data_IF_622828914701
#
_entry.id   IF_622828914701
#
_cell.length_a   1.000
_cell.length_b   1.000
_cell.length_c   1.000
_cell.angle_alpha   90.00
_cell.angle_beta   90.00
_cell.angle_gamma   90.00
#
_symmetry.space_group_name_H-M   'P 1'
#
loop_
_entity.id
_entity.type
_entity.pdbx_description
1 polymer ?
#
# COMPACT_ATOMS: atom_id res chain seq x y z
N UNK A 1 11.05 -26.17 15.00
CA UNK A 1 12.56 -25.21 14.52
C UNK A 1 13.50 -26.17 13.63
N UNK A 2 13.72 -26.25 12.53
CA UNK A 2 14.70 -27.02 11.77
C UNK A 2 16.03 -26.22 11.89
N UNK A 3 16.89 -27.06 12.10
CA UNK A 3 18.47 -26.59 12.14
C UNK A 3 19.13 -27.21 11.03
N UNK A 4 19.94 -26.43 10.46
CA UNK A 4 20.60 -26.76 9.10
C UNK A 4 22.26 -26.73 9.20
N UNK A 5 22.96 -27.41 9.03
CA UNK A 5 24.36 -27.31 8.61
C UNK A 5 25.07 -26.73 7.44
N UNK A 6 25.51 -25.57 7.83
CA UNK A 6 26.24 -24.22 6.73
C UNK A 6 27.76 -24.05 6.86
N UNK A 7 28.20 -24.09 5.42
CA UNK A 7 29.66 -23.65 5.72
C UNK A 7 29.54 -22.08 5.53
N UNK A 8 30.22 -21.97 6.65
CA UNK A 8 30.41 -20.35 6.87
C UNK A 8 31.95 -19.78 7.04
N UNK A 9 32.11 -18.53 7.50
CA UNK A 9 33.66 -18.21 7.26
C UNK A 9 33.41 -16.91 8.37
N UNK A 10 34.17 -17.48 9.21
CA UNK A 10 34.63 -16.17 10.20
C UNK A 10 35.87 -15.12 9.51
N UNK A 11 35.00 -13.54 9.70
CA UNK A 11 35.58 -12.60 9.20
C UNK A 11 35.89 -12.03 10.76
N UNK A 12 36.89 -10.81 10.43
CA UNK A 12 36.90 -9.47 11.46
C UNK A 12 35.82 -8.25 10.72
N UNK A 13 35.72 -7.61 11.58
CA UNK A 13 34.50 -6.30 11.23
C UNK A 13 35.66 -5.02 11.54
N UNK A 14 34.79 -4.22 11.19
CA UNK A 14 35.57 -2.63 11.32
C UNK A 14 35.69 -2.16 12.36
N UNK A 15 34.49 -2.71 13.15
CA UNK A 15 34.80 -2.43 14.57
C UNK A 15 35.48 -3.05 15.59
N UNK A 16 36.43 -4.22 15.15
CA UNK A 16 37.44 -5.18 15.90
C UNK A 16 36.47 -6.68 16.38
N UNK A 17 34.90 -6.70 16.50
CA UNK A 17 34.43 -8.26 16.32
C UNK A 17 34.90 -8.80 15.48
N UNK A 18 34.24 -9.92 15.37
CA UNK A 18 34.04 -11.40 14.74
C UNK A 18 32.76 -11.60 14.32
N UNK A 19 32.91 -11.88 13.61
CA UNK A 19 31.85 -12.20 12.62
C UNK A 19 31.64 -13.90 11.67
N UNK A 20 30.11 -14.41 11.77
CA UNK A 20 30.27 -15.82 11.09
C UNK A 20 29.64 -15.47 9.38
N UNK A 21 29.83 -15.53 8.81
CA UNK A 21 28.74 -15.19 7.81
C UNK A 21 29.05 -16.62 6.48
N UNK A 22 28.43 -16.26 5.71
CA UNK A 22 27.61 -17.34 4.40
C UNK A 22 27.05 -17.10 3.29
N UNK A 23 26.56 -17.58 2.33
CA UNK A 23 26.12 -16.98 0.97
C UNK A 23 24.74 -16.89 0.71
N UNK A 24 23.99 -15.97 0.34
CA UNK A 24 22.48 -16.20 0.07
C UNK A 24 22.22 -17.69 -0.63
N UNK A 25 22.79 -18.34 -1.20
CA UNK A 25 22.82 -19.55 -2.45
C UNK A 25 22.94 -20.95 -1.20
N UNK A 26 23.90 -20.70 -0.40
CA UNK A 26 23.97 -21.68 0.85
C UNK A 26 22.88 -21.43 1.56
N UNK A 27 22.39 -20.66 2.00
CA UNK A 27 20.73 -20.37 2.95
C UNK A 27 20.19 -21.07 2.05
N UNK A 28 20.01 -20.88 1.13
CA UNK A 28 18.94 -20.96 0.19
C UNK A 28 18.52 -23.16 -0.31
N UNK A 29 19.96 -23.39 -0.23
CA UNK A 29 19.99 -24.63 -0.43
C UNK A 29 19.97 -25.71 0.57
N UNK A 30 19.97 -25.39 2.04
CA UNK A 30 19.08 -25.53 3.41
C UNK A 30 18.02 -25.19 3.57
N UNK A 31 17.20 -24.15 3.37
CA UNK A 31 16.03 -23.71 3.49
C UNK A 31 15.20 -24.80 2.64
N UNK A 32 16.11 -25.32 1.18
CA UNK A 32 14.79 -26.48 0.70
C UNK A 32 15.27 -27.83 0.84
N UNK A 33 16.29 -28.03 1.55
CA UNK A 33 16.45 -29.21 2.14
C UNK A 33 17.63 -29.88 1.85
N UNK A 34 18.30 -29.42 0.86
CA UNK A 34 18.81 -30.12 -0.22
C UNK A 34 20.81 -30.74 0.73
N UNK A 35 20.43 -31.98 0.89
CA UNK A 35 21.97 -32.85 1.53
C UNK A 35 23.23 -32.38 0.69
N UNK A 36 24.59 -32.12 1.33
CA UNK A 36 25.04 -31.19 0.38
C UNK A 36 26.54 -32.12 0.72
N UNK A 37 27.23 -33.32 1.57
CA UNK A 37 27.95 -33.76 1.91
C UNK A 37 28.16 -33.86 3.37
N UNK A 38 27.42 -32.66 4.31
CA UNK A 38 27.21 -32.35 5.42
C UNK A 38 26.50 -33.74 6.93
N UNK A 39 26.33 -34.66 6.12
CA UNK A 39 24.81 -35.65 7.02
C UNK A 39 24.23 -34.57 7.74
N UNK A 40 23.23 -33.68 6.91
CA UNK A 40 22.46 -33.06 7.74
C UNK A 40 21.05 -33.75 8.07
N UNK A 41 20.49 -34.09 9.20
CA UNK A 41 18.93 -34.87 8.84
C UNK A 41 18.48 -34.03 9.03
N UNK A 42 18.03 -32.85 8.64
CA UNK A 42 17.18 -32.20 8.11
C UNK A 42 16.86 -32.36 6.76
N UNK A 43 18.02 -32.10 6.28
CA UNK A 43 17.96 -32.41 4.73
C UNK A 43 17.69 -33.66 3.82
N UNK A 44 16.85 -33.35 2.96
CA UNK A 44 16.61 -34.67 2.48
C UNK A 44 17.36 -35.84 1.62
N UNK A 45 17.19 -37.19 2.28
CA UNK A 45 18.25 -37.93 1.17
C UNK A 45 17.15 -38.60 0.04
N UNK A 46 16.34 -38.49 -0.62
CA UNK A 46 15.75 -38.80 -1.37
C UNK A 46 14.45 -37.76 -1.84
N UNK A 47 13.94 -37.84 -3.03
CA UNK A 47 12.50 -37.27 -3.21
C UNK A 47 11.45 -37.69 -2.28
N UNK A 48 11.28 -39.30 -1.99
CA UNK A 48 10.53 -39.50 -0.93
C UNK A 48 10.64 -39.69 0.89
N UNK A 49 11.64 -39.08 1.04
CA UNK A 49 11.72 -38.81 2.12
C UNK A 49 10.72 -37.54 2.84
N UNK A 50 10.06 -37.41 4.22
CA UNK A 50 8.91 -36.66 4.40
C UNK A 50 10.22 -35.32 4.92
N UNK A 51 11.27 -34.30 4.20
CA UNK A 51 11.55 -33.15 4.79
C UNK A 51 10.95 -32.12 3.99
N UNK A 52 10.86 -31.10 4.73
CA UNK A 52 10.47 -29.51 4.35
C UNK A 52 10.77 -29.59 3.00
N UNK A 53 9.75 -29.32 2.06
CA UNK A 53 9.54 -28.79 0.92
C UNK A 53 10.28 -29.77 -0.14
N UNK A 54 10.62 -31.11 0.30
CA UNK A 54 10.44 -32.41 -0.74
C UNK A 54 9.56 -33.08 -1.64
N UNK A 55 9.02 -33.56 -2.69
CA UNK A 55 7.64 -33.85 -2.98
C UNK A 55 7.12 -34.51 -2.44
N UNK A 56 7.41 -35.84 -1.75
CA UNK A 56 6.93 -36.33 -0.62
C UNK A 56 6.29 -35.57 0.45
N UNK A 57 7.27 -34.24 1.17
CA UNK A 57 6.10 -33.30 1.41
C UNK A 57 4.92 -32.47 0.75
N UNK A 58 5.40 -32.26 -0.34
CA UNK A 58 4.26 -31.17 -1.03
C UNK A 58 2.96 -32.13 -1.04
N UNK A 59 3.32 -33.44 -1.34
CA UNK A 59 2.12 -34.52 -1.74
C UNK A 59 0.85 -34.39 -0.67
N UNK A 60 1.67 -34.60 0.64
CA UNK A 60 1.00 -34.49 2.17
C UNK A 60 0.25 -33.02 2.07
N UNK A 61 0.77 -31.81 1.94
CA UNK A 61 0.25 -30.73 2.42
C UNK A 61 -1.14 -30.24 0.70
N UNK A 62 -0.32 -30.59 0.03
CA UNK A 62 -1.31 -30.41 -1.29
C UNK A 62 -2.53 -31.18 -2.09
N UNK A 63 -1.77 -32.41 -1.69
CA UNK A 63 -2.57 -33.78 -2.17
C UNK A 63 -2.41 -34.10 -3.94
N UNK A 64 -1.07 -33.20 -4.35
CA UNK A 64 -0.89 -33.46 -5.57
C UNK A 64 0.50 -34.52 -5.64
N UNK A 65 0.36 -35.84 -6.55
CA UNK A 65 1.21 -37.16 -6.40
C UNK A 65 2.48 -36.20 -6.58
N UNK A 66 3.53 -36.78 -6.02
CA UNK A 66 4.68 -36.48 -5.92
C UNK A 66 5.35 -36.67 -7.46
N UNK A 67 5.03 -38.07 -7.89
CA UNK A 67 5.24 -38.42 -8.92
C UNK A 67 5.10 -37.26 -10.28
N UNK A 68 4.06 -36.32 -10.26
CA UNK A 68 3.73 -35.23 -11.14
C UNK A 68 4.65 -33.94 -10.76
N UNK A 69 4.54 -33.41 -9.27
CA UNK A 69 5.62 -32.57 -9.05
C UNK A 69 7.16 -32.89 -10.02
N UNK A 70 7.44 -33.97 -8.96
CA UNK A 70 8.92 -34.48 -9.87
C UNK A 70 9.12 -34.39 -11.16
N UNK A 71 8.03 -34.92 -12.24
CA UNK A 71 8.35 -35.06 -13.65
C UNK A 71 7.85 -33.45 -13.93
N UNK A 72 7.23 -32.83 -13.70
CA UNK A 72 7.06 -31.67 -14.54
C UNK A 72 7.87 -30.56 -13.75
N UNK A 73 8.79 -30.10 -12.39
CA UNK A 73 9.53 -29.68 -12.51
C UNK A 73 11.23 -29.85 -12.93
N UNK A 74 10.85 -31.35 -13.53
CA UNK A 74 11.70 -31.88 -14.30
C UNK A 74 12.13 -31.00 -15.93
N UNK A 75 10.75 -31.35 -15.92
CA UNK A 75 10.44 -30.97 -17.62
C UNK A 75 10.51 -29.82 -17.97
N UNK A 76 9.79 -28.84 -17.07
CA UNK A 76 10.12 -27.42 -17.03
C UNK A 76 11.74 -26.49 -17.33
N UNK A 77 12.55 -27.17 -16.05
CA UNK A 77 13.62 -26.97 -15.83
C UNK A 77 14.59 -27.43 -16.99
N UNK A 78 14.54 -28.80 -18.08
CA UNK A 78 15.03 -29.36 -19.21
C UNK A 78 14.50 -28.31 -20.20
N UNK A 79 13.56 -27.77 -20.46
CA UNK A 79 12.88 -26.71 -21.58
C UNK A 79 13.49 -25.48 -21.32
N UNK A 80 14.02 -25.30 -20.02
CA UNK A 80 14.56 -23.91 -19.82
C UNK A 80 15.88 -23.73 -20.20
N UNK A 81 16.59 -25.15 -20.27
CA UNK A 81 18.35 -25.28 -19.83
C UNK A 81 18.57 -25.45 -21.72
N UNK A 82 17.57 -26.02 -22.35
CA UNK A 82 17.34 -25.95 -24.16
C UNK A 82 17.15 -25.34 -24.66
N UNK A 83 16.34 -24.01 -24.25
CA UNK A 83 15.52 -22.95 -24.66
C UNK A 83 16.67 -21.71 -24.70
N UNK A 84 17.63 -22.09 -22.86
CA UNK A 84 18.14 -20.57 -22.71
C UNK A 84 16.94 -19.84 -21.98
N UNK A 85 15.92 -20.27 -20.94
CA UNK A 85 15.40 -19.55 -19.98
C UNK A 85 13.64 -19.28 -20.59
N UNK A 86 13.72 -20.10 -21.73
CA UNK A 86 12.15 -19.71 -22.29
C UNK A 86 10.71 -20.81 -21.82
N UNK A 87 10.82 -20.99 -20.29
CA UNK A 87 9.88 -21.12 -19.50
C UNK A 87 9.22 -20.30 -18.72
N UNK A 88 7.61 -20.11 -18.94
CA UNK A 88 7.37 -19.11 -18.71
C UNK A 88 5.82 -19.82 -17.38
N UNK A 89 6.06 -19.13 -16.29
CA UNK A 89 4.69 -18.75 -15.22
C UNK A 89 4.13 -17.92 -15.18
N UNK A 90 2.53 -18.35 -15.99
CA UNK A 90 1.64 -17.47 -16.09
C UNK A 90 0.77 -17.28 -15.28
N UNK A 91 0.16 -16.05 -13.95
CA UNK A 91 0.06 -16.30 -12.71
C UNK A 91 -1.21 -15.09 -12.39
N UNK A 92 -2.40 -15.70 -11.93
CA UNK A 92 -2.90 -14.26 -11.28
C UNK A 92 -3.50 -14.61 -10.00
N UNK A 93 -4.58 -14.09 -9.78
CA UNK A 93 -5.29 -13.83 -8.41
C UNK A 93 -5.53 -14.73 -7.80
N UNK A 94 -5.49 -16.01 -8.39
CA UNK A 94 -5.64 -17.68 -7.53
C UNK A 94 -4.98 -17.71 -6.44
N UNK A 95 -3.73 -16.99 -6.46
CA UNK A 95 -2.55 -17.20 -6.04
C UNK A 95 -2.36 -15.53 -5.28
N UNK A 96 -2.72 -14.71 -5.86
CA UNK A 96 -2.05 -13.48 -5.08
C UNK A 96 -3.23 -12.98 -4.41
N UNK A 97 -4.25 -13.84 -4.38
CA UNK A 97 -5.87 -12.91 -3.06
C UNK A 97 -5.09 -13.83 -1.95
N UNK A 98 -4.35 -14.41 -1.45
CA UNK A 98 -4.35 -15.20 -0.23
C UNK A 98 -3.35 -14.27 0.71
N UNK A 99 -3.58 -14.33 1.72
CA UNK A 99 -3.19 -13.55 2.81
C UNK A 99 -1.27 -13.79 2.51
N UNK A 100 -1.03 -15.13 2.79
CA UNK A 100 0.68 -15.29 2.30
C UNK A 100 0.75 -15.13 0.70
N UNK A 101 0.34 -14.43 -0.03
CA UNK A 101 0.46 -14.30 -1.63
C UNK A 101 1.92 -13.97 -1.63
N UNK A 102 2.62 -13.87 -0.80
CA UNK A 102 3.98 -13.39 -1.09
C UNK A 102 4.90 -15.00 -1.09
N UNK A 103 4.82 -15.66 -0.49
CA UNK A 103 4.95 -17.08 -0.26
C UNK A 103 4.23 -17.88 -1.36
N UNK A 104 3.49 -17.56 -1.91
CA UNK A 104 3.00 -18.33 -3.56
C UNK A 104 4.06 -17.84 -4.51
N UNK A 105 4.12 -15.94 -4.17
CA UNK A 105 5.05 -15.32 -5.46
C UNK A 105 6.40 -15.79 -5.44
N UNK A 106 6.94 -16.00 -4.25
CA UNK A 106 8.30 -16.29 -4.29
C UNK A 106 8.62 -17.78 -4.82
N UNK A 107 7.71 -18.95 -4.26
CA UNK A 107 7.88 -19.98 -5.02
C UNK A 107 8.16 -20.08 -6.36
N UNK A 108 7.00 -19.50 -7.41
CA UNK A 108 7.04 -19.60 -8.20
C UNK A 108 7.93 -18.28 -9.29
N UNK A 109 9.21 -17.83 -8.39
CA UNK A 109 9.93 -16.29 -8.83
C UNK A 109 10.78 -17.44 -8.70
N UNK A 110 11.40 -18.05 -7.82
CA UNK A 110 12.71 -18.79 -7.44
C UNK A 110 12.55 -20.31 -8.27
N UNK A 111 11.74 -20.71 -8.90
CA UNK A 111 11.65 -21.80 -10.03
C UNK A 111 12.35 -20.64 -11.24
N UNK A 112 11.23 -19.72 -11.97
CA UNK A 112 11.87 -19.30 -12.67
C UNK A 112 13.39 -18.90 -12.60
N UNK A 113 13.75 -17.87 -11.47
CA UNK A 113 15.32 -17.60 -11.23
C UNK A 113 16.39 -18.49 -11.28
N UNK A 114 16.16 -19.83 -11.36
CA UNK A 114 16.63 -20.58 -10.82
C UNK A 114 17.17 -21.75 -12.41
N UNK A 115 16.06 -21.38 -13.13
CA UNK A 115 15.76 -21.98 -14.69
C UNK A 115 16.42 -20.84 -15.54
N UNK A 116 16.66 -19.58 -15.09
CA UNK A 116 17.26 -18.28 -15.88
C UNK A 116 16.63 -18.02 -16.97
N UNK A 117 14.68 -17.62 -16.33
CA UNK A 117 14.04 -17.48 -17.37
C UNK A 117 13.32 -15.67 -17.14
N UNK A 118 13.75 -15.15 -16.34
CA UNK A 118 13.48 -13.52 -16.06
C UNK A 118 14.58 -13.39 -17.35
N UNK A 119 13.70 -11.92 -17.69
CA UNK A 119 14.31 -11.39 -18.76
C UNK A 119 14.74 -11.68 -19.89
N UNK A 120 13.86 -13.31 -20.51
CA UNK A 120 14.61 -13.47 -21.62
C UNK A 120 12.63 -13.93 -22.48
N UNK A 121 12.63 -13.87 -23.79
CA UNK A 121 11.72 -13.61 -24.24
C UNK A 121 11.19 -14.94 -24.19
N UNK A 122 9.60 -15.07 -24.37
CA UNK A 122 8.72 -16.46 -24.38
C UNK A 122 9.56 -16.99 -22.66
N UNK A 123 10.14 -16.27 -21.86
CA UNK A 123 9.93 -16.64 -20.44
C UNK A 123 9.91 -15.68 -19.37
N UNK A 124 10.02 -16.64 -18.17
CA UNK A 124 9.26 -15.41 -16.84
C UNK A 124 8.46 -15.71 -16.56
N UNK A 125 8.27 -14.43 -15.13
CA UNK A 125 6.93 -14.29 -14.45
C UNK A 125 5.84 -13.74 -15.21
N UNK A 126 4.95 -14.31 -15.28
CA UNK A 126 4.14 -13.26 -16.29
C UNK A 126 2.92 -13.35 -15.48
N UNK A 127 2.65 -12.00 -15.01
CA UNK A 127 1.37 -11.89 -13.30
C UNK A 127 0.55 -10.74 -14.38
N UNK A 128 -0.49 -11.12 -14.00
CA UNK A 128 -2.10 -10.53 -14.84
C UNK A 128 -3.16 -10.72 -13.74
N UNK A 129 -3.33 -9.63 -13.25
CA UNK A 129 -4.47 -8.90 -12.35
C UNK A 129 -5.40 -8.08 -13.29
N UNK A 130 -5.25 -6.66 -12.71
CA UNK A 130 -5.71 -5.27 -13.44
C UNK A 130 -5.01 -4.86 -14.28
N UNK A 131 -5.43 -4.17 -14.85
CA UNK A 131 -4.78 -3.55 -16.15
C UNK A 131 -4.00 -2.30 -15.22
N UNK A 132 -3.09 -2.30 -14.99
CA UNK A 132 -2.13 -1.52 -14.14
C UNK A 132 -0.94 -0.77 -15.00
N UNK A 133 -0.24 -0.91 -16.61
CA UNK A 133 0.29 -0.33 -16.96
C UNK A 133 0.08 0.74 -17.98
N UNK A 134 -0.02 1.50 -17.67
CA UNK A 134 -0.17 2.93 -18.03
C UNK A 134 0.86 3.41 -18.72
N UNK A 135 1.31 3.38 -20.20
CA UNK A 135 2.39 3.23 -20.73
C UNK A 135 3.11 4.77 -21.10
N UNK A 136 2.17 5.61 -20.84
CA UNK A 136 3.02 6.81 -21.19
C UNK A 136 2.88 7.73 -19.64
N UNK A 137 3.52 7.02 -18.46
CA UNK A 137 3.80 7.15 -17.52
C UNK A 137 3.77 8.28 -16.63
N UNK A 138 5.37 8.59 -17.42
CA UNK A 138 5.95 10.40 -16.70
C UNK A 138 5.39 11.23 -18.00
N UNK A 139 4.50 11.03 -18.83
CA UNK A 139 3.76 12.04 -19.57
C UNK A 139 2.37 12.44 -18.60
N UNK A 140 1.66 11.08 -18.00
CA UNK A 140 0.20 11.23 -17.07
C UNK A 140 0.56 11.79 -15.41
N UNK A 141 1.53 11.51 -15.36
CA UNK A 141 1.63 11.48 -14.11
C UNK A 141 1.55 13.12 -13.57
N UNK A 142 2.52 14.39 -14.08
CA UNK A 142 2.16 15.57 -13.73
C UNK A 142 0.85 16.34 -14.45
N UNK A 143 -0.15 15.16 -15.02
CA UNK A 143 -1.42 16.29 -15.57
C UNK A 143 -2.44 15.11 -14.29
N UNK A 144 -2.11 14.09 -13.61
CA UNK A 144 -3.31 13.33 -12.95
C UNK A 144 -3.04 13.77 -11.31
N UNK A 145 -1.75 14.67 -11.24
CA UNK A 145 -1.20 14.67 -9.53
C UNK A 145 -0.88 16.35 -9.89
N UNK A 146 -1.13 16.92 -10.96
CA UNK A 146 -0.80 18.86 -10.42
C UNK A 146 0.58 18.84 -10.66
N UNK A 147 1.52 18.03 -11.12
CA UNK A 147 3.17 17.88 -11.04
C UNK A 147 3.76 19.42 -11.27
N UNK A 148 2.55 19.79 -12.57
CA UNK A 148 3.38 20.35 -13.03
C UNK A 148 3.30 21.70 -12.73
N UNK A 149 1.77 22.18 -11.77
CA UNK A 149 1.94 23.40 -10.97
C UNK A 149 2.51 23.18 -9.48
N UNK A 150 2.34 22.41 -8.66
CA UNK A 150 2.82 22.13 -7.56
C UNK A 150 3.43 20.18 -7.04
N UNK A 151 4.33 20.42 -6.34
CA UNK A 151 4.88 19.24 -6.01
C UNK A 151 5.25 19.16 -4.20
N UNK A 152 4.94 17.90 -3.72
CA UNK A 152 4.22 16.79 -4.10
C UNK A 152 2.75 16.89 -4.03
N UNK A 153 1.87 16.09 -4.41
CA UNK A 153 0.51 15.64 -4.09
C UNK A 153 0.73 14.85 -2.93
N UNK A 154 -0.93 14.45 -2.62
CA UNK A 154 -1.04 13.66 -1.25
C UNK A 154 -1.29 12.15 -1.99
N UNK A 155 -0.61 11.39 -1.86
CA UNK A 155 -1.00 9.56 -2.05
C UNK A 155 -1.13 9.13 -0.97
N UNK A 156 -1.94 8.00 -1.15
CA UNK A 156 -2.39 7.60 0.28
C UNK A 156 -2.26 5.52 -0.32
N UNK A 157 -1.99 4.89 0.17
CA UNK A 157 -2.42 3.45 0.18
C UNK A 157 -3.68 3.03 1.15
N UNK A 158 -4.61 2.50 -0.14
CA UNK A 158 -5.79 2.58 0.30
C UNK A 158 -6.46 1.12 1.73
N UNK A 159 -5.44 0.65 1.53
CA UNK A 159 -5.32 -1.11 2.49
C UNK A 159 -5.83 0.03 3.89
N UNK A 160 -4.10 0.43 4.08
CA UNK A 160 -4.64 1.07 5.75
C UNK A 160 -5.44 2.03 5.89
N UNK A 161 -5.85 3.04 4.71
CA UNK A 161 -6.49 3.76 4.67
C UNK A 161 -8.03 3.75 5.07
N UNK A 162 -8.56 2.65 4.70
CA UNK A 162 -9.77 1.84 4.51
C UNK A 162 -9.54 0.80 6.07
N UNK A 163 -8.45 0.34 6.35
CA UNK A 163 -9.02 -0.61 7.51
C UNK A 163 -8.77 0.41 9.19
N UNK A 164 -8.41 1.90 8.75
CA UNK A 164 -8.19 2.56 9.75
C UNK A 164 -9.67 3.29 10.14
N UNK A 165 -10.25 3.54 8.84
CA UNK A 165 -11.34 4.83 8.70
C UNK A 165 -12.79 4.27 8.44
N UNK A 166 -12.73 2.90 7.81
CA UNK A 166 -14.30 1.94 8.64
C UNK A 166 -13.53 0.99 9.66
N UNK A 167 -12.38 1.31 10.55
CA UNK A 167 -12.58 0.90 11.69
C UNK A 167 -12.51 -0.44 11.95
N UNK A 168 -12.31 -1.49 10.61
CA UNK A 168 -11.73 -3.02 10.76
C UNK A 168 -10.94 -3.49 11.82
N UNK A 169 -10.02 -2.73 11.85
CA UNK A 169 -8.98 -2.97 13.08
C UNK A 169 -10.11 -2.89 14.28
N UNK A 170 -10.82 -2.12 14.74
CA UNK A 170 -11.51 -2.38 16.12
C UNK A 170 -12.16 -3.97 16.36
N UNK A 171 -12.08 -5.26 15.55
CA UNK A 171 -12.66 -6.31 15.12
C UNK A 171 -11.58 -7.64 14.79
N UNK A 172 -10.37 -7.07 14.63
CA UNK A 172 -9.30 -7.72 14.29
C UNK A 172 -8.86 -8.99 15.17
N UNK A 173 -8.52 -10.05 14.54
CA UNK A 173 -8.36 -11.41 15.15
C UNK A 173 -7.19 -11.90 15.06
N UNK A 174 -6.74 -11.37 13.91
CA UNK A 174 -4.74 -11.96 13.50
C UNK A 174 -4.22 -11.01 14.23
N UNK A 175 -2.91 -11.72 14.89
CA UNK A 175 -2.05 -10.89 15.89
C UNK A 175 -0.87 -10.86 15.19
N UNK A 176 -0.06 -9.56 15.58
CA UNK A 176 1.25 -9.75 14.63
C UNK A 176 2.15 -10.69 15.63
N UNK A 177 2.29 -11.16 16.77
CA UNK A 177 2.67 -12.45 17.73
C UNK A 177 2.70 -13.82 16.49
N UNK A 178 1.68 -13.84 16.63
CA UNK A 178 1.05 -15.71 15.68
C UNK A 178 1.91 -15.55 14.00
N UNK A 179 2.13 -14.47 14.08
CA UNK A 179 3.03 -14.37 12.86
C UNK A 179 4.60 -14.36 12.45
N UNK A 180 4.75 -14.25 13.98
CA UNK A 180 6.68 -13.83 13.77
C UNK A 180 7.13 -15.48 13.93
N UNK A 181 8.47 -14.86 13.50
CA UNK A 181 9.97 -16.48 13.42
C UNK A 181 9.64 -17.06 14.89
N UNK A 182 9.38 -18.43 15.30
CA UNK A 182 9.93 -18.62 16.21
C UNK A 182 11.23 -18.10 17.12
N UNK A 183 11.80 -17.47 16.02
CA UNK A 183 13.74 -17.29 16.59
C UNK A 183 13.32 -15.58 16.53
N UNK A 184 12.49 -14.98 16.33
CA UNK A 184 12.14 -13.48 16.83
C UNK A 184 11.59 -13.27 18.47
N UNK A 185 12.29 -12.39 18.66
CA UNK A 185 11.75 -11.75 19.92
C UNK A 185 10.96 -11.20 19.98
N UNK A 186 9.67 -11.86 20.81
CA UNK A 186 8.41 -11.47 20.60
C UNK A 186 8.42 -10.23 21.49
N UNK A 187 9.00 -9.72 22.57
CA UNK A 187 8.52 -8.65 23.24
C UNK A 187 9.12 -7.02 22.79
N UNK A 188 9.95 -7.18 21.40
CA UNK A 188 10.10 -6.40 20.44
C UNK A 188 8.90 -6.03 19.33
N UNK A 189 7.85 -7.10 19.17
CA UNK A 189 6.78 -7.31 18.52
C UNK A 189 5.25 -7.29 19.26
N UNK A 190 5.63 -6.45 20.33
CA UNK A 190 3.73 -6.19 20.35
C UNK A 190 2.93 -5.00 20.05
N UNK A 191 1.97 -5.27 20.23
CA UNK A 191 1.17 -4.09 19.90
C UNK A 191 -0.22 -4.73 18.56
N UNK A 192 -1.54 -4.15 18.35
CA UNK A 192 -2.30 -4.22 17.46
C UNK A 192 -1.59 -4.11 16.09
N UNK A 193 -1.94 -4.94 14.87
CA UNK A 193 -1.89 -4.60 13.52
C UNK A 193 -1.71 -3.18 13.01
N UNK A 194 -2.25 -2.77 13.63
CA UNK A 194 -2.29 -1.42 13.69
C UNK A 194 -1.59 -0.65 14.11
N UNK A 195 -1.22 -0.74 15.10
CA UNK A 195 -0.04 0.14 15.67
C UNK A 195 1.10 0.00 14.74
N UNK A 196 1.93 -1.44 14.16
CA UNK A 196 2.94 -1.56 12.89
C UNK A 196 2.59 -0.62 11.73
N UNK A 197 1.07 0.17 11.42
CA UNK A 197 0.86 0.74 10.76
C UNK A 197 1.18 2.10 10.80
N UNK A 198 1.06 2.62 12.26
CA UNK A 198 1.30 3.50 12.45
C UNK A 198 2.98 3.94 13.01
N UNK A 199 3.47 3.05 13.27
CA UNK A 199 5.03 3.05 13.59
C UNK A 199 5.45 3.16 11.80
N UNK A 200 4.55 2.47 10.96
CA UNK A 200 5.49 2.60 9.82
C UNK A 200 5.38 4.33 9.08
N UNK A 201 4.37 4.69 9.30
CA UNK A 201 3.53 6.12 8.92
C UNK A 201 4.74 7.21 9.80
N UNK A 202 4.29 7.28 10.99
CA UNK A 202 5.89 7.89 11.37
C UNK A 202 7.38 7.96 11.29
N UNK A 203 7.34 7.04 11.15
CA UNK A 203 9.15 6.28 10.30
C UNK A 203 9.26 7.31 9.06
N UNK A 204 8.31 7.06 8.65
CA UNK A 204 8.49 7.38 7.12
C UNK A 204 8.19 6.34 5.84
N UNK A 205 7.74 4.83 6.42
CA UNK A 205 8.10 4.14 5.35
C UNK A 205 6.43 3.81 4.39
N UNK A 206 5.43 4.65 5.23
CA UNK A 206 4.09 4.63 4.74
C UNK A 206 3.56 6.20 4.33
N UNK A 207 2.55 6.30 3.35
CA UNK A 207 2.25 8.17 3.86
C UNK A 207 0.58 7.43 4.51
N UNK A 208 0.48 8.68 4.88
CA UNK A 208 -0.69 9.10 6.00
C UNK A 208 -1.69 9.95 5.27
N UNK A 209 -3.02 9.71 6.13
CA UNK A 209 -4.41 10.44 5.50
C UNK A 209 -5.51 10.39 6.18
N UNK A 210 -6.42 10.99 7.14
CA UNK A 210 -5.76 12.19 7.25
C UNK A 210 -4.04 12.24 7.43
N UNK A 211 -3.29 13.79 7.41
CA UNK A 211 -1.51 13.57 7.75
C UNK A 211 -1.45 13.34 9.33
N UNK A 212 -1.95 15.11 9.91
CA UNK A 212 -1.90 15.32 11.18
C UNK A 212 -2.85 15.82 11.89
N UNK A 213 -2.98 15.54 12.94
CA UNK A 213 -3.94 15.96 13.83
C UNK A 213 -4.52 17.37 14.17
N UNK A 214 -3.83 18.53 13.05
CA UNK A 214 -4.05 19.85 13.41
C UNK A 214 -4.36 20.05 11.48
N UNK A 215 -5.17 20.96 11.44
CA UNK A 215 -5.68 21.51 9.82
C UNK A 215 -3.90 21.91 9.41
N UNK A 216 -3.25 21.30 8.42
CA UNK A 216 -2.12 21.50 7.90
C UNK A 216 -1.86 23.00 7.18
N UNK A 217 -3.06 23.97 6.94
CA UNK A 217 -3.05 25.06 6.36
C UNK A 217 -3.05 25.85 7.73
N UNK A 218 -2.73 25.59 9.00
CA UNK A 218 -2.51 26.87 10.11
C UNK A 218 -1.24 27.07 10.73
N UNK A 219 -0.46 25.91 10.57
CA UNK A 219 0.90 25.09 10.72
C UNK A 219 2.05 26.57 10.41
N UNK A 220 1.75 26.85 9.37
CA UNK A 220 2.46 27.97 8.71
C UNK A 220 2.48 29.07 9.37
N UNK A 221 1.44 29.42 9.63
CA UNK A 221 0.83 30.84 10.55
C UNK A 221 1.22 30.95 11.92
N UNK A 222 1.29 29.33 12.36
CA UNK A 222 2.05 28.92 14.17
C UNK A 222 3.35 28.94 14.38
N UNK A 223 4.09 28.47 13.47
CA UNK A 223 5.41 29.06 12.45
C UNK A 223 5.68 30.26 12.84
N UNK A 224 5.43 30.90 12.64
CA UNK A 224 5.76 32.54 12.22
C UNK A 224 5.84 33.09 13.14
N UNK A 225 4.01 33.03 14.02
CA UNK A 225 4.62 33.38 15.41
C UNK A 225 5.50 32.83 16.71
N UNK A 226 5.80 31.66 15.93
CA UNK A 226 6.89 31.03 16.86
C UNK A 226 8.28 31.59 16.44
N UNK A 227 8.08 32.23 15.63
CA UNK A 227 9.49 32.74 14.55
C UNK A 227 10.34 31.96 14.09
N UNK A 228 10.08 30.85 13.81
CA UNK A 228 10.18 29.13 13.20
C UNK A 228 10.05 29.29 11.57
N UNK A 229 10.74 28.30 10.98
CA UNK A 229 10.26 28.37 9.50
C UNK A 229 9.23 26.74 9.80
N UNK A 230 8.22 26.66 9.19
CA UNK A 230 7.41 25.52 9.45
C UNK A 230 7.88 24.56 9.02
N UNK A 231 8.97 24.21 8.61
CA UNK A 231 9.27 22.39 8.63
C UNK A 231 9.80 22.51 10.09
N UNK A 232 10.70 23.17 10.73
CA UNK A 232 11.65 22.51 12.01
C UNK A 232 10.64 23.29 13.11
N UNK A 233 9.17 24.41 12.88
CA UNK A 233 8.09 24.36 13.73
C UNK A 233 7.92 22.76 13.85
N UNK A 234 7.12 22.03 12.45
CA UNK A 234 6.87 20.42 12.51
C UNK A 234 7.34 19.79 13.24
N UNK A 235 8.54 19.47 12.78
CA UNK A 235 9.72 18.74 13.20
C UNK A 235 9.71 18.60 14.93
N UNK A 236 10.02 20.25 15.91
CA UNK A 236 10.08 20.48 16.96
C UNK A 236 7.99 20.00 17.69
N UNK A 237 7.53 20.26 16.99
CA UNK A 237 5.58 20.27 17.86
C UNK A 237 5.74 18.40 17.48
N UNK A 238 6.03 17.72 16.17
CA UNK A 238 6.13 16.06 16.79
C UNK A 238 7.02 15.90 17.65
N UNK A 239 8.07 16.13 18.10
CA UNK A 239 8.64 15.59 19.41
C UNK A 239 8.49 15.76 20.09
N UNK A 240 7.57 16.91 20.81
CA UNK A 240 6.82 17.57 22.16
C UNK A 240 5.60 16.88 21.95
N UNK A 241 5.09 16.76 21.11
CA UNK A 241 3.63 16.11 20.76
C UNK A 241 2.34 17.23 20.69
N UNK A 242 3.25 18.42 20.50
CA UNK A 242 2.04 19.58 20.53
C UNK A 242 1.44 19.19 18.96
N UNK A 243 2.15 18.55 17.86
CA UNK A 243 1.03 18.26 16.40
C UNK A 243 1.56 16.87 16.25
N UNK A 244 0.31 15.72 16.36
CA UNK A 244 0.55 14.44 15.85
C UNK A 244 -0.19 14.33 14.92
N UNK A 245 0.77 12.73 14.68
CA UNK A 245 -0.05 11.50 13.97
C UNK A 245 -1.52 11.48 13.46
N UNK A 246 -2.80 11.88 12.60
CA UNK A 246 -4.16 11.57 12.53
C UNK A 246 -4.20 10.26 13.12
N UNK A 247 -3.09 9.76 12.61
CA UNK A 247 -3.47 7.75 12.59
C UNK A 247 -3.44 7.40 14.12
N UNK A 248 -2.67 7.86 14.71
CA UNK A 248 -2.86 7.86 16.19
C UNK A 248 -4.16 8.50 16.92
N UNK A 249 -5.06 9.57 16.84
CA UNK A 249 -6.05 9.54 17.14
C UNK A 249 -7.45 9.56 16.02
N UNK A 250 -7.84 8.61 15.25
CA UNK A 250 -8.49 8.53 14.23
C UNK A 250 -10.19 8.67 14.64
N UNK A 251 -10.52 8.46 15.41
CA UNK A 251 -11.87 8.95 16.08
C UNK A 251 -12.27 9.71 16.56
N UNK A 252 -11.40 11.21 17.11
CA UNK A 252 -11.31 12.04 17.61
C UNK A 252 -12.40 13.56 16.98
N UNK A 253 -13.19 13.11 15.83
CA UNK A 253 -13.89 14.15 15.48
C UNK A 253 -13.43 14.88 14.13
N UNK A 254 -11.78 15.25 14.11
CA UNK A 254 -10.89 16.06 12.96
C UNK A 254 -10.20 14.72 12.23
N UNK A 255 -9.86 13.61 12.32
CA UNK A 255 -8.38 12.92 12.22
C UNK A 255 -9.15 12.04 11.37
N UNK A 256 -10.68 12.18 10.20
CA UNK A 256 -11.46 11.09 9.66
C UNK A 256 -11.48 11.97 8.25
N UNK A 257 -12.05 11.45 7.47
CA UNK A 257 -12.43 11.87 6.11
C UNK A 257 -13.29 12.05 6.14
N UNK A 258 -14.19 13.35 5.47
CA UNK A 258 -15.29 14.42 5.62
C UNK A 258 -16.10 14.15 4.17
N UNK A 259 -15.18 14.35 3.05
CA UNK A 259 -15.98 14.29 1.51
C UNK A 259 -14.85 13.01 0.59
N UNK A 260 -15.96 12.39 0.24
CA UNK A 260 -15.64 11.22 -0.77
C UNK A 260 -15.88 11.25 -1.85
N UNK A 261 -14.68 11.55 -2.93
CA UNK A 261 -15.76 11.53 -4.56
C UNK A 261 -15.21 9.82 -5.18
N UNK A 262 -15.92 9.45 -5.24
CA UNK A 262 -16.14 7.73 -5.93
C UNK A 262 -16.18 7.97 -7.67
N UNK A 263 -14.97 7.86 -8.22
CA UNK A 263 -15.85 7.48 -10.11
C UNK A 263 -15.08 6.41 -10.34
N UNK A 264 -15.23 5.82 -11.84
CA UNK A 264 -14.67 4.49 -12.46
C UNK A 264 -14.70 3.51 -11.17
N UNK A 265 -15.70 3.85 -10.20
CA UNK A 265 -14.77 2.87 -9.11
C UNK A 265 -16.44 2.58 -8.81
N UNK A 266 -16.85 1.10 -8.10
CA UNK A 266 -17.71 0.89 -7.48
C UNK A 266 -17.42 0.19 -6.30
N UNK A 267 -17.15 1.05 -5.06
CA UNK A 267 -16.40 0.77 -4.02
C UNK A 267 -17.62 -0.16 -2.83
N UNK A 268 -18.65 0.26 -3.00
CA UNK A 268 -19.14 -0.19 -1.75
C UNK A 268 -20.04 -1.43 -2.43
N UNK A 269 -19.56 -1.98 -3.84
CA UNK A 269 -20.60 -2.84 -3.94
C UNK A 269 -19.25 -3.90 -4.90
N UNK A 270 -18.25 -3.59 -4.83
CA UNK A 270 -17.22 -4.53 -5.57
C UNK A 270 -15.86 -4.89 -4.86
N UNK A 271 -15.11 -3.52 -4.64
CA UNK A 271 -13.71 -3.41 -3.80
C UNK A 271 -13.50 -3.87 -2.52
N UNK A 272 -15.12 -2.87 -1.62
CA UNK A 272 -14.78 -2.77 -0.41
C UNK A 272 -14.64 -4.16 0.48
N UNK A 273 -13.79 -4.77 1.04
CA UNK A 273 -13.65 -5.87 1.74
C UNK A 273 -14.05 -5.11 3.23
N UNK A 274 -14.51 -5.86 4.09
CA UNK A 274 -15.81 -5.03 5.40
C UNK A 274 -16.52 -4.78 5.14
N UNK A 275 -17.95 -4.69 3.48
CA UNK A 275 -18.80 -4.39 3.12
C UNK A 275 -19.28 -3.43 4.72
N UNK A 276 -19.56 -4.23 5.73
CA UNK A 276 -20.76 -4.07 6.59
C UNK A 276 -19.97 -3.26 7.46
N UNK A 277 -18.85 -2.57 7.47
CA UNK A 277 -18.04 -1.86 8.01
C UNK A 277 -17.89 -0.70 7.69
N UNK A 278 -17.61 -0.63 6.34
CA UNK A 278 -18.15 0.87 5.56
C UNK A 278 -19.27 1.28 5.55
N UNK A 279 -20.23 0.39 5.79
CA UNK A 279 -21.78 1.16 5.81
C UNK A 279 -21.62 1.99 6.88
N UNK A 280 -21.80 0.44 8.25
CA UNK A 280 -21.59 1.51 9.71
C UNK A 280 -20.88 2.69 9.73
N UNK A 281 -19.28 2.83 9.68
CA UNK A 281 -18.34 3.37 10.14
C UNK A 281 -17.76 4.81 9.46
N UNK A 282 -18.07 4.36 7.90
CA UNK A 282 -18.27 5.43 7.08
C UNK A 282 -19.80 6.29 6.67
N UNK A 283 -20.40 5.17 6.40
CA UNK A 283 -21.99 6.11 5.87
C UNK A 283 -22.94 6.18 7.62
N UNK A 284 -22.62 5.15 8.49
CA UNK A 284 -23.26 5.67 9.78
C UNK A 284 -25.00 4.91 9.27
N UNK A 285 -24.99 4.22 8.19
CA UNK A 285 -26.25 3.49 8.06
C UNK A 285 -26.80 1.86 8.68
N UNK A 286 -27.66 1.69 8.87
CA UNK A 286 -27.75 -0.25 9.73
C UNK A 286 -26.64 -1.04 8.52
N UNK A 287 -26.27 -1.58 9.52
CA UNK A 287 -25.22 -2.79 8.80
C UNK A 287 -25.34 -4.18 9.32
N UNK A 288 -24.74 -5.45 8.79
CA UNK A 288 -24.80 -6.24 9.05
C UNK A 288 -24.01 -7.25 9.88
N UNK A 289 -22.94 -6.68 10.57
CA UNK A 289 -21.66 -6.78 11.67
C UNK A 289 -22.43 -8.06 12.28
N UNK A 290 -22.00 -9.29 12.38
CA UNK A 290 -22.62 -10.58 13.69
C UNK A 290 -21.75 -10.15 14.78
N UNK A 291 -20.62 -9.77 14.83
CA UNK A 291 -20.04 -10.04 15.66
C UNK A 291 -19.31 -8.97 16.92
N UNK A 292 -18.33 -9.12 17.46
CA UNK A 292 -18.17 -8.04 18.77
C UNK A 292 -17.24 -7.59 18.75
N UNK A 293 -16.46 -6.05 18.59
CA UNK A 293 -15.72 -5.47 18.87
C UNK A 293 -14.22 -5.83 19.76
N UNK A 294 -12.95 -5.58 19.59
CA UNK A 294 -12.33 -5.41 20.80
C UNK A 294 -12.77 -5.76 22.12
N UNK A 295 -13.09 -3.99 22.46
CA UNK A 295 -14.06 -3.44 23.47
C UNK A 295 -14.67 -4.60 24.02
N UNK A 296 -15.50 -5.09 23.58
CA UNK A 296 -17.12 -5.59 23.74
C UNK A 296 -16.52 -7.09 24.60
N UNK A 297 -15.26 -7.74 23.72
CA UNK A 297 -14.60 -9.28 23.85
C UNK A 297 -13.62 -8.51 25.30
N UNK A 298 -13.46 -7.71 25.71
CA UNK A 298 -12.26 -7.54 26.73
C UNK A 298 -10.99 -7.96 25.97
N UNK A 299 -11.05 -7.63 24.83
CA UNK A 299 -9.57 -7.74 24.37
C UNK A 299 -8.87 -6.93 24.56
N UNK A 300 -7.37 -7.09 24.28
CA UNK A 300 -6.34 -6.24 23.90
C UNK A 300 -6.46 -4.94 23.43
N UNK A 301 -6.51 -3.49 23.68
CA UNK A 301 -6.45 -2.78 22.88
C UNK A 301 -4.93 -2.19 22.56
N UNK A 302 -5.17 -1.30 21.13
CA UNK A 302 -3.91 -1.00 20.50
C UNK A 302 -3.12 -0.29 21.81
N UNK A 303 -1.72 -0.27 21.32
CA UNK A 303 -0.80 0.64 21.49
C UNK A 303 -0.40 2.05 21.58
N UNK A 304 -0.88 2.33 19.86
CA UNK A 304 -0.17 3.67 19.38
C UNK A 304 -1.22 4.21 18.89
N UNK A 305 -2.83 3.77 19.61
CA UNK A 305 -4.05 4.19 18.59
C UNK A 305 -5.14 4.33 19.93
N UNK A 306 -5.67 5.37 19.90
CA UNK A 306 -6.96 5.76 21.07
C UNK A 306 -7.58 4.61 20.99
N UNK A 307 -8.40 4.28 22.20
CA UNK A 307 -9.37 3.58 21.87
C UNK A 307 -10.64 4.14 22.51
N UNK A 308 -11.92 3.87 22.30
CA UNK A 308 -13.34 4.51 22.67
C UNK A 308 -14.21 3.52 22.46
N UNK A 309 -15.34 2.98 23.24
CA UNK A 309 -15.56 1.87 23.77
C UNK A 309 -16.64 1.39 22.50
N UNK A 310 -17.45 3.35 22.16
CA UNK A 310 -18.47 3.39 21.24
C UNK A 310 -17.62 4.27 20.00
N UNK A 311 -16.79 3.36 19.00
CA UNK A 311 -16.76 4.02 17.78
C UNK A 311 -17.35 5.50 17.09
N UNK A 312 -16.64 5.85 16.34
CA UNK A 312 -17.30 7.09 16.08
C UNK A 312 -17.83 6.19 14.51
N UNK A 313 -18.95 6.98 14.10
CA UNK A 313 -19.84 6.16 12.40
C UNK A 313 -20.39 7.63 11.80
N UNK A 314 -20.55 7.58 10.78
CA UNK A 314 -21.02 8.22 9.69
C UNK A 314 -19.63 9.33 9.53
N UNK A 315 -18.82 9.06 9.37
CA UNK A 315 -17.29 9.98 9.05
C UNK A 315 -17.28 10.86 8.06
N UNK A 316 -18.38 10.37 7.01
CA UNK A 316 -18.15 10.86 5.55
C UNK A 316 -19.38 11.81 5.71
N UNK A 317 -19.45 13.20 5.51
CA UNK A 317 -20.34 14.00 5.72
C UNK A 317 -20.80 14.19 4.25
N UNK A 318 -19.93 14.01 3.29
CA UNK A 318 -20.73 13.38 1.69
C UNK A 318 -20.07 12.64 0.74
N UNK A 319 -20.60 11.87 0.20
CA UNK A 319 -20.83 10.75 -0.92
C UNK A 319 -20.54 11.26 -2.14
N UNK A 320 -19.81 11.71 -2.97
CA UNK A 320 -20.08 11.95 -4.24
C UNK A 320 -20.00 10.90 -5.27
N UNK A 321 -20.87 10.12 -6.17
CA UNK A 321 -20.55 9.15 -7.35
C UNK A 321 -20.58 9.73 -8.43
N UNK A 322 -19.55 9.45 -9.22
CA UNK A 322 -20.05 9.39 -10.76
C UNK A 322 -19.85 8.14 -11.57
N UNK A 323 -21.08 8.24 -12.22
CA UNK A 323 -21.09 6.78 -12.70
C UNK A 323 -22.49 6.83 -13.78
N UNK A 324 -22.17 6.28 -15.39
CA UNK A 324 -23.47 5.98 -15.99
C UNK A 324 -23.95 5.22 -16.17
N UNK A 325 -24.53 4.40 -15.04
CA UNK A 325 -25.24 3.26 -14.73
C UNK A 325 -25.67 3.50 -12.90
N UNK A 326 -26.56 3.31 -12.23
CA UNK A 326 -26.98 3.79 -11.06
C UNK A 326 -26.15 2.03 -10.23
N UNK A 327 -25.16 2.04 -9.86
CA UNK A 327 -24.27 1.03 -9.09
C UNK A 327 -24.39 1.22 -7.68
N UNK A 328 -24.67 0.29 -7.11
CA UNK A 328 -24.61 -0.10 -5.73
C UNK A 328 -24.04 1.56 -4.99
N UNK A 329 -22.90 1.77 -5.18
CA UNK A 329 -22.33 2.86 -4.70
C UNK A 329 -23.41 3.83 -4.84
N UNK A 330 -23.89 4.20 -5.81
CA UNK A 330 -24.61 5.38 -6.46
C UNK A 330 -25.76 5.25 -5.15
N UNK A 331 -26.52 4.23 -5.40
CA UNK A 331 -27.51 3.52 -4.00
C UNK A 331 -26.85 3.91 -2.57
N UNK A 332 -26.07 4.23 -2.59
CA UNK A 332 -25.75 4.79 -1.17
C UNK A 332 -24.80 6.00 -1.21
N UNK A 333 -25.25 6.82 -2.21
CA UNK A 333 -24.18 8.41 -2.23
C UNK A 333 -25.16 9.04 -2.17
N UNK A 334 -24.82 10.17 -1.17
CA UNK A 334 -25.62 11.65 -1.29
C UNK A 334 -26.11 11.92 -2.64
N UNK A 335 -25.01 11.74 -3.42
CA UNK A 335 -25.14 12.80 -4.92
C UNK A 335 -24.76 11.98 -5.66
N UNK A 336 -25.29 11.36 -7.14
CA UNK A 336 -25.17 11.37 -7.71
C UNK A 336 -24.98 12.02 -9.16
N UNK A 337 -23.53 12.17 -9.87
CA UNK A 337 -23.49 12.52 -11.15
C UNK A 337 -23.47 11.85 -12.62
N UNK A 338 -24.30 11.91 -13.58
CA UNK A 338 -24.20 11.36 -14.72
C UNK A 338 -22.87 11.59 -15.54
N UNK A 339 -21.99 10.68 -15.53
CA UNK A 339 -20.86 10.37 -16.38
C UNK A 339 -21.33 9.93 -17.77
N UNK A 340 -20.41 10.19 -18.91
CA UNK A 340 -20.55 9.74 -19.98
C UNK A 340 -19.71 7.98 -20.29
N UNK A 341 -20.95 7.81 -21.11
CA UNK A 341 -20.15 6.42 -21.24
C UNK A 341 -18.88 6.45 -22.31
N UNK A 342 -18.34 5.01 -22.29
CA UNK A 342 -16.90 4.66 -22.85
C UNK A 342 -17.33 5.40 -24.45
N UNK A 343 -18.08 5.23 -25.08
CA UNK A 343 -18.87 5.45 -26.69
C UNK A 343 -19.01 7.49 -26.40
N UNK A 344 -19.04 8.08 -25.48
CA UNK A 344 -19.11 9.18 -25.37
C UNK A 344 -18.01 10.50 -24.88
N UNK A 345 -16.99 9.98 -24.64
CA UNK A 345 -15.97 10.98 -24.81
C UNK A 345 -14.48 10.39 -25.19
N UNK A 346 -13.73 11.11 -25.10
CA UNK A 346 -12.45 11.44 -25.58
C UNK A 346 -11.76 11.01 -24.33
N UNK A 347 -10.67 9.74 -24.48
CA UNK A 347 -9.67 9.54 -23.80
C UNK A 347 -8.77 8.18 -24.25
N UNK A 348 -7.27 7.87 -23.47
CA UNK A 348 -6.56 7.06 -23.95
C UNK A 348 -6.84 6.09 -23.01
N UNK A 349 -6.18 4.30 -23.62
CA UNK A 349 -6.32 3.17 -22.66
C UNK A 349 -4.78 2.11 -23.57
N UNK A 350 -4.19 2.02 -22.01
CA UNK A 350 -3.02 1.01 -22.74
C UNK A 350 -3.23 -0.09 -21.66
N UNK A 351 -2.90 -1.36 -21.86
CA UNK A 351 -2.75 -2.94 -21.17
C UNK A 351 -1.23 -3.03 -20.99
N UNK A 352 -1.03 -3.99 -20.10
CA UNK A 352 -0.03 -4.73 -19.94
C UNK A 352 -0.02 -5.85 -21.16
N UNK A 353 -0.47 -6.30 -21.57
CA UNK A 353 -0.94 -7.55 -22.74
C UNK A 353 -0.52 -7.21 -23.85
N UNK A 354 -1.04 -5.96 -24.48
CA UNK A 354 -0.03 -5.43 -26.14
C UNK A 354 0.96 -3.56 -25.91
N UNK A 355 1.36 -3.46 -26.68
CA UNK A 355 2.20 -2.62 -27.08
C UNK A 355 1.23 -0.99 -27.07
N UNK A 356 0.32 -1.45 -27.69
CA UNK A 356 -0.61 -0.22 -28.39
C UNK A 356 -1.35 0.53 -27.43
N UNK A 357 -1.07 1.68 -27.56
CA UNK A 357 -1.75 3.05 -26.97
C UNK A 357 -3.67 3.12 -28.44
N UNK A 358 -4.43 3.20 -27.68
CA UNK A 358 -5.85 3.80 -28.69
C UNK A 358 -6.77 4.36 -27.94
N UNK A 359 -7.18 5.36 -28.19
CA UNK A 359 -8.22 6.07 -27.83
C UNK A 359 -9.70 5.53 -27.43
N UNK A 360 -10.32 5.95 -26.63
CA UNK A 360 -12.05 6.33 -26.56
C UNK A 360 -12.37 7.67 -27.47
N UNK A 361 -13.40 7.02 -28.17
CA UNK A 361 -13.86 8.76 -28.87
C UNK A 361 -15.37 8.67 -28.93
N UNK A 362 -15.94 10.08 -28.69
CA UNK A 362 -17.27 10.12 -28.73
C UNK A 362 -17.82 10.00 -29.65
N UNK A 363 -18.56 8.56 -30.04
CA UNK A 363 -19.21 8.01 -31.43
C UNK A 363 -20.60 9.50 -31.51
N UNK A 364 -21.48 9.95 -30.13
CA UNK A 364 -22.45 10.94 -30.30
C UNK A 364 -21.70 11.73 -29.14
N UNK A 365 -22.78 13.31 -29.03
CA UNK A 365 -22.58 13.59 -27.32
C UNK A 365 -23.46 12.92 -26.47
N UNK A 366 -22.45 13.01 -25.05
CA UNK A 366 -23.39 12.85 -23.62
C UNK A 366 -24.97 12.89 -24.37
N UNK A 367 -25.80 11.21 -23.66
CA UNK A 367 -27.01 11.96 -23.53
C UNK A 367 -27.00 12.25 -22.71
N UNK A 368 -28.63 13.25 -22.84
CA UNK A 368 -29.18 13.51 -21.69
C UNK A 368 -28.35 15.08 -21.00
N UNK A 369 -28.26 14.58 -20.00
CA UNK A 369 -26.88 15.75 -19.14
C UNK A 369 -25.78 14.84 -18.45
N UNK A 370 -25.15 14.31 -18.98
CA UNK A 370 -24.60 13.34 -18.66
C UNK A 370 -23.06 14.24 -19.32
N UNK A 371 -21.89 14.41 -18.67
CA UNK A 371 -20.72 15.07 -18.79
C UNK A 371 -19.16 13.68 -18.64
N UNK A 372 -18.43 14.00 -19.52
CA UNK A 372 -17.01 13.61 -19.11
C UNK A 372 -16.81 13.23 -18.22
N UNK A 373 -16.05 12.71 -17.42
CA UNK A 373 -15.48 12.72 -16.06
C UNK A 373 -14.51 14.16 -15.66
N UNK A 374 -13.83 14.64 -17.08
CA UNK A 374 -12.84 15.70 -16.96
C UNK A 374 -14.03 16.57 -17.01
N UNK A 375 -15.18 16.98 -17.74
CA UNK A 375 -15.81 17.76 -17.74
C UNK A 375 -16.49 17.91 -16.35
N UNK A 376 -16.73 17.03 -15.43
CA UNK A 376 -17.71 17.21 -14.24
C UNK A 376 -16.65 18.10 -13.98
N UNK A 377 -15.23 17.09 -13.59
CA UNK A 377 -14.40 17.83 -12.48
C UNK A 377 -14.12 19.64 -12.83
N UNK A 378 -14.25 19.24 -14.15
CA UNK A 378 -13.48 21.02 -14.54
C UNK A 378 -14.50 22.01 -13.91
N UNK A 379 -15.55 21.79 -14.08
CA UNK A 379 -17.00 22.44 -13.88
C UNK A 379 -17.24 22.56 -12.07
N UNK A 380 -16.73 21.57 -11.19
CA UNK A 380 -16.27 21.40 -9.97
C UNK A 380 -15.11 22.59 -9.84
N UNK A 381 -14.28 22.12 -10.50
CA UNK A 381 -13.03 22.92 -10.40
C UNK A 381 -13.49 24.22 -10.68
N UNK A 382 -14.21 24.89 -11.26
CA UNK A 382 -14.79 26.20 -11.49
C UNK A 382 -15.76 26.73 -10.31
N UNK A 383 -16.69 26.26 -9.66
CA UNK A 383 -17.58 26.22 -9.07
C UNK A 383 -16.67 26.31 -7.30
N UNK A 384 -15.84 25.85 -7.33
CA UNK A 384 -14.53 25.74 -6.22
C UNK A 384 -13.92 27.31 -6.23
N UNK A 385 -13.61 27.35 -6.98
CA UNK A 385 -12.70 28.57 -7.19
C UNK A 385 -13.32 29.88 -6.59
N UNK A 386 -14.75 29.53 -7.21
CA UNK A 386 -15.51 30.84 -6.96
C UNK A 386 -16.04 31.32 -5.53
N UNK A 387 -16.18 29.64 -4.84
CA UNK A 387 -16.87 29.24 -3.48
C UNK A 387 -16.02 29.39 -2.39
N UNK A 388 -14.79 29.47 -2.96
CA UNK A 388 -13.82 29.55 -2.03
C UNK A 388 -12.98 30.78 -1.81
N UNK A 389 -13.48 31.75 -2.15
CA UNK A 389 -13.06 33.23 -2.26
C UNK A 389 -13.69 33.68 -0.84
N UNK A 390 -12.91 34.26 0.07
CA UNK A 390 -13.14 35.04 1.41
C UNK A 390 -13.27 33.90 2.39
N UNK A 391 -12.93 32.43 1.91
CA UNK A 391 -12.97 31.06 2.89
C UNK A 391 -11.17 30.87 3.06
N UNK A 392 -10.68 30.46 1.70
CA UNK A 392 -9.52 30.13 0.94
C UNK A 392 -8.94 31.15 0.38
N UNK A 393 -7.55 31.34 0.69
CA UNK A 393 -7.10 32.62 -0.54
C UNK A 393 -5.38 31.46 -0.73
N UNK A 394 -3.73 32.51 -0.97
CA UNK A 394 -3.14 31.89 -0.97
C UNK A 394 -2.47 31.10 0.24
N UNK A 395 -2.70 29.91 0.30
CA UNK A 395 -2.35 29.36 1.85
C UNK A 395 -1.50 28.41 1.76
N UNK A 396 -0.03 28.25 2.87
CA UNK A 396 0.86 27.69 2.45
C UNK A 396 0.40 26.33 3.40
N UNK A 397 0.39 24.96 3.04
CA UNK A 397 0.19 23.63 3.36
C UNK A 397 1.53 23.27 3.84
N UNK A 398 1.15 22.33 4.95
CA UNK A 398 2.04 21.13 5.25
C UNK A 398 2.05 19.78 4.74
N UNK A 399 2.92 19.74 4.02
CA UNK A 399 2.72 17.65 3.52
C UNK A 399 3.52 17.39 3.99
N UNK A 400 3.06 15.97 4.58
CA UNK A 400 4.11 14.90 4.51
C UNK A 400 3.77 13.94 3.28
N UNK A 401 5.53 13.20 3.09
CA UNK A 401 5.75 12.32 1.94
C UNK A 401 6.52 11.32 2.81
N UNK A 402 6.13 10.07 2.58
CA UNK A 402 7.17 9.09 3.10
C UNK A 402 8.64 8.77 2.07
N UNK A 403 9.46 8.33 2.80
CA UNK A 403 10.65 8.05 1.89
C UNK A 403 10.19 7.43 0.67
N UNK A 404 10.73 7.77 -0.56
CA UNK A 404 10.28 7.23 -1.93
C UNK A 404 11.27 6.38 -2.41
N UNK A 405 10.71 5.01 -2.71
CA UNK A 405 11.73 4.52 -3.47
C UNK A 405 11.95 5.27 -4.93
N UNK A 406 13.02 4.74 -5.86
CA UNK A 406 13.94 5.69 -6.77
C UNK A 406 14.35 6.85 -6.50
N UNK A 407 14.61 7.43 -5.36
CA UNK A 407 14.55 8.67 -5.03
C UNK A 407 15.98 8.27 -4.06
N UNK A 408 16.57 8.85 -4.13
CA UNK A 408 18.19 8.99 -2.95
C UNK A 408 17.89 8.63 -1.87
N UNK A 409 16.87 8.84 -0.89
CA UNK A 409 16.05 8.90 0.27
C UNK A 409 15.79 7.42 0.66
N UNK A 410 15.57 6.61 -0.71
CA UNK A 410 15.67 5.05 -0.14
C UNK A 410 16.44 4.29 0.42
N UNK A 411 17.89 5.44 0.84
CA UNK A 411 19.31 4.60 1.56
C UNK A 411 19.11 5.26 2.99
N UNK A 412 17.47 4.77 3.67
CA UNK A 412 17.22 5.75 5.05
C UNK A 412 17.70 4.89 5.76
N UNK A 413 17.35 3.94 6.35
CA UNK A 413 17.91 3.07 7.52
C UNK A 413 18.75 1.62 7.23
N UNK A 414 20.04 1.94 7.10
CA UNK A 414 20.99 0.54 6.03
C UNK A 414 20.85 -0.58 7.25
N UNK A 415 20.92 -0.90 8.41
CA UNK A 415 21.27 -1.90 9.17
C UNK A 415 19.96 -2.14 9.96
N UNK A 416 19.35 -1.29 10.72
CA UNK A 416 18.27 -1.60 11.56
C UNK A 416 17.04 -0.43 11.43
N UNK A 417 15.70 -0.92 12.47
CA UNK A 417 14.79 0.16 12.56
C UNK A 417 15.08 0.96 13.92
N UNK A 418 14.72 1.93 13.60
CA UNK A 418 14.70 2.93 14.86
C UNK A 418 13.95 3.80 14.87
N UNK A 419 12.99 3.88 15.90
CA UNK A 419 11.84 4.55 16.42
C UNK A 419 11.86 6.03 16.92
N UNK A 420 12.17 7.36 16.49
CA UNK A 420 12.20 8.49 16.84
C UNK A 420 11.26 8.84 18.00
N UNK A 421 10.32 8.00 18.07
CA UNK A 421 9.35 8.50 19.01
C UNK A 421 9.76 7.82 20.47
N UNK A 422 10.41 6.38 19.96
CA UNK A 422 10.74 6.31 21.21
C UNK A 422 12.23 6.23 21.85
N UNK A 423 12.30 7.03 20.86
CA UNK A 423 14.16 8.15 21.23
C UNK A 423 15.22 7.35 20.89
N UNK A 424 15.01 6.39 19.73
CA UNK A 424 16.30 5.78 19.63
C UNK A 424 16.81 6.06 18.57
N UNK A 425 16.24 6.97 17.92
CA UNK A 425 17.17 8.02 16.75
C UNK A 425 16.60 9.86 16.99
N UNK A 426 17.20 10.01 16.15
CA UNK A 426 16.46 11.63 16.34
C UNK A 426 15.43 11.69 14.80
N UNK A 427 14.61 12.74 15.32
CA UNK A 427 13.54 12.54 13.89
C UNK A 427 13.99 13.45 12.94
N UNK A 428 14.49 12.83 12.29
CA UNK A 428 15.17 13.21 10.41
C UNK A 428 13.69 13.20 9.43
N UNK A 429 13.39 14.21 8.61
CA UNK A 429 12.67 14.19 7.53
C UNK A 429 13.30 13.59 6.89
N UNK A 430 12.50 12.45 6.09
CA UNK A 430 13.22 12.18 4.61
C UNK A 430 14.71 10.63 5.39
N UNK A 431 14.56 10.84 6.23
CA UNK A 431 15.25 9.52 6.52
C UNK A 431 15.06 8.59 7.73
N UNK A 432 14.24 8.92 8.77
CA UNK A 432 13.90 8.39 9.74
C UNK A 432 12.65 8.73 10.23
N UNK A 433 11.87 9.73 9.29
CA UNK A 433 10.53 9.83 9.37
C UNK A 433 10.21 10.51 8.22
N UNK A 434 8.93 10.75 7.38
CA UNK A 434 8.54 11.26 6.61
C UNK A 434 9.26 12.58 5.83
N UNK A 435 9.17 12.43 4.31
CA UNK A 435 9.66 14.19 4.11
C UNK A 435 8.39 15.19 4.67
N UNK A 436 8.91 16.41 5.53
CA UNK A 436 7.81 17.45 5.99
C UNK A 436 8.11 18.85 4.49
N UNK A 437 7.15 18.60 3.96
CA UNK A 437 6.96 19.58 2.43
C UNK A 437 6.20 20.93 2.80
N UNK A 438 6.86 21.89 2.16
CA UNK A 438 6.11 22.97 2.48
C UNK A 438 5.52 23.09 0.37
N UNK A 439 3.85 23.29 0.79
CA UNK A 439 3.74 23.76 -0.90
C UNK A 439 2.19 24.40 -0.89
N UNK A 440 3.21 25.35 -1.41
CA UNK A 440 1.91 27.12 -1.98
C UNK A 440 0.64 26.23 -2.71
N UNK A 441 -0.14 27.21 -2.61
CA UNK A 441 -2.11 26.78 -2.76
C UNK A 441 -2.98 28.22 -2.95
N UNK A 442 -3.00 27.90 -4.44
CA UNK A 442 -3.97 29.55 -4.68
C UNK A 442 -5.41 29.06 -5.27
N UNK A 443 -5.60 28.58 -3.78
CA UNK A 443 -7.22 28.28 -4.11
C UNK A 443 -8.75 28.47 -5.09
N UNK A 444 -7.97 30.09 -4.86
CA UNK A 444 -8.90 31.17 -5.85
C UNK A 444 -8.61 30.90 -7.44
N UNK A 445 -7.60 30.18 -7.71
CA UNK A 445 -6.66 29.77 -9.09
C UNK A 445 -6.49 28.31 -9.48
N UNK A 446 -7.71 27.20 -8.41
CA UNK A 446 -7.67 26.26 -9.40
C UNK A 446 -8.13 25.99 -10.28
N UNK A 447 -9.37 26.24 -10.57
CA UNK A 447 -10.15 26.05 -12.19
C UNK A 447 -8.82 26.55 -13.39
N UNK A 448 -7.92 27.78 -13.01
CA UNK A 448 -7.03 28.16 -14.31
C UNK A 448 -5.94 27.44 -14.40
N UNK A 449 -5.51 26.77 -13.38
CA UNK A 449 -4.50 25.80 -12.76
C UNK A 449 -4.88 24.10 -13.43
N UNK A 450 -6.06 23.60 -13.22
CA UNK A 450 -6.45 22.58 -13.77
C UNK A 450 -6.74 22.35 -15.57
N UNK A 451 -6.91 23.82 -16.00
CA UNK A 451 -7.47 23.94 -17.22
C UNK A 451 -5.98 24.48 -18.07
N UNK A 452 -4.61 24.37 -17.22
CA UNK A 452 -3.58 25.09 -18.01
C UNK A 452 -2.75 24.05 -17.66
N UNK A 453 -1.51 24.13 -18.73
CA UNK A 453 -0.35 23.10 -17.60
C UNK A 453 0.87 23.93 -17.17
N UNK A 454 1.13 24.16 -16.02
CA UNK A 454 2.18 24.31 -15.25
C UNK A 454 3.42 25.05 -15.85
N UNK A 455 4.02 26.19 -15.39
CA UNK A 455 5.57 26.27 -16.27
C UNK A 455 6.45 25.93 -15.24
#
# INVERSE_FOLDING_TARGET
MLLHKLPVKRLQLADGSTALVTTVYDLTLANYGLERGLNDVNCATSYDDVKAYTPAWAEQITGVSRSQIIRIAREFADNADKTHGRSMIIVGAGLNHWYHLDMNYRGLINMLIFCGCVGQSGGGWAHYVGQEKLRPQTGWQPLAFALDWQRPARHMNSTSYFYNHSSQWRYETVTAEELLSPMADKSRYTGHLIDFNVRAERMGWLPSAPQLGTNPLTIAREAEKAGMNPVDYTVKSLKEGSIRFAAEQPENGKNHPRNLFIWRSNLLGSSGKGHEFMLKYLLGTEHGIQGKDLGQQGGVKPEEVDWQDNGLEGKLDLVVTLDFRLSSTCLYSDIILPTATWYEKDDMNTSDMHPFIHPLSAAVDPAWEAKSDWEIYKAIARKFSEVCVGHLGKETDIVTLPIQHDSAAELAQPLDVKDWKKGECDLIPGKTAPHIMVVERDYPATYERFTSIGR
#
